data_IF_825325341392
#
_entry.id   IF_825325341392
#
_cell.length_a   1.000
_cell.length_b   1.000
_cell.length_c   1.000
_cell.angle_alpha   90.00
_cell.angle_beta   90.00
_cell.angle_gamma   90.00
#
_symmetry.space_group_name_H-M   'P 1'
#
loop_
_entity.id
_entity.type
_entity.pdbx_description
1 polymer ?
#
# COMPACT_ATOMS: atom_id res chain seq x y z
N UNK A 1 -3.74 18.03 -14.60
CA UNK A 1 -3.91 19.12 -14.26
C UNK A 1 -2.11 19.54 -13.25
N UNK A 2 -2.22 18.16 -12.21
CA UNK A 2 -1.00 17.94 -11.48
C UNK A 2 0.28 17.66 -12.19
N UNK A 3 0.00 16.50 -13.46
CA UNK A 3 1.21 16.26 -13.98
C UNK A 3 1.41 17.09 -15.22
N UNK A 4 0.89 18.37 -15.61
CA UNK A 4 0.95 19.65 -16.35
C UNK A 4 -0.02 19.95 -16.91
N UNK A 5 0.65 21.65 -17.24
CA UNK A 5 -0.86 22.84 -17.25
C UNK A 5 -2.21 22.40 -18.42
N UNK A 6 -1.98 21.66 -19.32
CA UNK A 6 -2.80 21.41 -20.58
C UNK A 6 -2.69 19.82 -21.00
N UNK A 7 -3.55 19.49 -21.39
CA UNK A 7 -4.37 18.07 -21.31
C UNK A 7 -5.67 17.98 -22.93
N UNK A 8 -4.97 17.15 -23.71
CA UNK A 8 -6.32 16.80 -24.32
C UNK A 8 -7.03 15.17 -24.19
N UNK A 9 -8.11 15.08 -24.55
CA UNK A 9 -9.24 14.22 -24.19
C UNK A 9 -9.79 14.18 -25.34
N UNK A 10 -9.51 12.85 -25.73
CA UNK A 10 -10.09 12.54 -27.02
C UNK A 10 -10.55 10.80 -27.09
N UNK A 11 -12.20 11.16 -27.02
CA UNK A 11 -12.53 9.74 -26.65
C UNK A 11 -13.59 9.24 -28.13
N UNK A 12 -14.17 7.95 -27.99
CA UNK A 12 -14.68 7.34 -29.50
C UNK A 12 -15.55 6.47 -28.88
N UNK A 13 -16.53 6.29 -29.38
CA UNK A 13 -17.69 5.41 -30.03
C UNK A 13 -17.99 5.08 -30.97
N UNK A 14 -18.63 3.41 -31.18
CA UNK A 14 -19.19 3.43 -32.49
C UNK A 14 -19.47 3.93 -33.14
N UNK A 15 -20.38 5.14 -32.90
CA UNK A 15 -21.65 6.25 -33.50
C UNK A 15 -20.96 7.46 -33.62
N UNK A 16 -19.91 8.13 -32.12
CA UNK A 16 -19.96 9.48 -32.02
C UNK A 16 -18.41 9.65 -31.38
N UNK A 17 -17.65 11.02 -31.32
CA UNK A 17 -16.62 10.78 -31.20
C UNK A 17 -16.89 12.48 -30.42
N UNK A 18 -16.04 12.30 -29.75
CA UNK A 18 -15.23 13.89 -28.76
C UNK A 18 -14.45 14.49 -28.80
N UNK A 19 -14.02 15.07 -28.86
CA UNK A 19 -12.43 16.21 -28.61
C UNK A 19 -13.15 17.21 -27.10
N UNK A 20 -12.26 16.96 -26.29
CA UNK A 20 -12.55 18.06 -25.03
C UNK A 20 -11.31 18.22 -24.30
N UNK A 21 -10.64 19.83 -24.63
CA UNK A 21 -9.31 20.58 -24.09
C UNK A 21 -9.37 21.51 -23.00
N UNK A 22 -8.88 21.17 -21.86
CA UNK A 22 -8.76 21.37 -20.65
C UNK A 22 -7.40 21.88 -20.64
N UNK A 23 -7.24 23.33 -20.40
CA UNK A 23 -5.92 24.25 -21.11
C UNK A 23 -5.91 24.97 -19.73
N UNK A 24 -4.93 24.96 -19.25
CA UNK A 24 -4.40 26.43 -17.95
C UNK A 24 -3.77 27.73 -18.84
N UNK A 25 -3.04 27.25 -19.97
CA UNK A 25 -2.63 28.40 -20.79
C UNK A 25 -3.80 29.16 -22.02
N UNK A 26 -5.02 28.17 -22.26
CA UNK A 26 -5.98 29.28 -22.86
C UNK A 26 -7.11 29.88 -22.09
N UNK A 27 -6.50 29.57 -20.48
CA UNK A 27 -7.53 30.15 -19.78
C UNK A 27 -6.74 31.08 -19.15
N UNK A 28 -5.41 31.47 -18.81
CA UNK A 28 -4.91 32.40 -18.83
C UNK A 28 -5.16 33.98 -18.65
N UNK A 29 -5.96 34.57 -17.75
CA UNK A 29 -6.08 35.68 -17.48
C UNK A 29 -7.75 35.78 -17.73
N UNK A 30 -8.32 34.47 -17.54
CA UNK A 30 -10.09 34.40 -17.64
C UNK A 30 -10.41 34.03 -16.49
N UNK A 31 -11.49 35.04 -15.59
CA UNK A 31 -12.37 35.13 -14.98
C UNK A 31 -12.82 33.34 -14.37
N UNK A 32 -13.90 33.06 -16.06
CA UNK A 32 -14.33 31.49 -16.14
C UNK A 32 -13.52 30.44 -16.67
N UNK A 33 -13.57 29.11 -15.98
CA UNK A 33 -13.20 28.19 -16.92
C UNK A 33 -13.80 28.17 -18.16
N UNK A 34 -13.06 28.02 -19.53
CA UNK A 34 -13.78 27.85 -20.65
C UNK A 34 -12.64 26.25 -20.94
N UNK A 35 -14.04 25.87 -21.30
CA UNK A 35 -13.32 24.12 -22.18
C UNK A 35 -13.80 23.89 -23.15
N UNK A 36 -13.35 24.31 -24.23
CA UNK A 36 -13.40 23.67 -25.73
C UNK A 36 -13.86 22.15 -26.09
N UNK A 37 -14.80 21.58 -26.10
CA UNK A 37 -15.16 20.79 -26.78
C UNK A 37 -15.77 20.55 -28.33
N UNK A 38 -15.59 19.73 -28.76
CA UNK A 38 -16.06 19.43 -30.14
C UNK A 38 -16.50 18.14 -30.56
N UNK A 39 -17.81 17.72 -30.62
CA UNK A 39 -18.40 16.86 -30.60
C UNK A 39 -18.90 16.13 -32.16
N UNK A 40 -18.50 15.07 -32.71
CA UNK A 40 -18.54 14.66 -33.95
C UNK A 40 -20.18 13.34 -33.82
N UNK A 41 -20.52 13.20 -34.72
CA UNK A 41 -21.62 12.05 -34.53
C UNK A 41 -20.86 11.27 -36.16
N UNK A 42 -21.41 9.99 -35.87
CA UNK A 42 -21.35 9.50 -37.45
C UNK A 42 -22.38 9.31 -38.21
N UNK A 43 -22.09 10.49 -40.05
CA UNK A 43 -23.29 10.24 -40.81
C UNK A 43 -22.63 9.23 -41.76
N UNK A 44 -22.91 8.05 -41.99
CA UNK A 44 -22.23 7.03 -42.91
C UNK A 44 -21.10 6.71 -42.40
N UNK A 45 -20.76 6.67 -43.70
CA UNK A 45 -18.98 6.61 -43.64
C UNK A 45 -18.17 7.86 -42.96
N UNK A 46 -18.96 8.94 -42.56
CA UNK A 46 -18.14 10.15 -42.41
C UNK A 46 -18.26 9.88 -40.89
N UNK A 47 -17.53 11.18 -40.49
CA UNK A 47 -17.88 11.95 -38.90
C UNK A 47 -18.04 13.67 -39.01
N UNK A 48 -19.01 13.55 -39.02
CA UNK A 48 -19.85 15.03 -39.15
C UNK A 48 -19.88 15.96 -37.65
N UNK A 49 -19.84 17.45 -37.37
CA UNK A 49 -20.15 17.87 -36.41
C UNK A 49 -21.39 17.58 -35.51
N UNK A 50 -21.39 17.65 -34.50
CA UNK A 50 -22.93 17.03 -34.17
C UNK A 50 -23.95 18.15 -33.75
N UNK A 51 -24.38 18.51 -34.95
CA UNK A 51 -25.24 19.86 -34.82
C UNK A 51 -26.28 19.24 -33.64
N UNK A 52 -27.13 18.52 -32.78
CA UNK A 52 -27.91 18.13 -31.74
C UNK A 52 -27.50 18.86 -30.58
N UNK A 53 -25.70 18.62 -30.44
CA UNK A 53 -25.02 19.21 -29.41
C UNK A 53 -24.51 20.42 -29.32
N UNK A 54 -24.04 21.14 -30.30
CA UNK A 54 -23.20 22.14 -30.59
C UNK A 54 -23.47 22.81 -31.78
N UNK A 55 -23.61 23.83 -32.66
CA UNK A 55 -23.91 24.64 -33.42
C UNK A 55 -22.40 24.73 -34.30
N UNK A 56 -22.82 24.28 -35.78
CA UNK A 56 -21.12 24.36 -36.38
C UNK A 56 -20.22 25.42 -35.96
N UNK A 57 -21.05 26.93 -35.66
CA UNK A 57 -19.93 28.33 -35.53
C UNK A 57 -18.82 27.92 -34.18
N UNK A 58 -19.75 27.35 -32.94
CA UNK A 58 -19.06 26.84 -31.59
C UNK A 58 -18.14 25.61 -32.00
N UNK A 59 -18.75 24.94 -32.94
CA UNK A 59 -17.51 23.67 -33.37
C UNK A 59 -16.41 24.33 -34.13
N UNK A 60 -16.31 25.08 -34.89
CA UNK A 60 -15.09 25.82 -35.57
C UNK A 60 -14.80 26.93 -34.63
N UNK A 61 -15.38 27.29 -33.54
CA UNK A 61 -14.52 28.10 -33.00
C UNK A 61 -13.43 27.34 -31.89
N UNK A 62 -14.39 26.59 -31.24
CA UNK A 62 -13.75 25.33 -30.53
C UNK A 62 -12.57 24.55 -30.85
N UNK A 63 -12.68 24.35 -31.98
CA UNK A 63 -11.50 23.63 -33.02
C UNK A 63 -10.53 24.76 -33.07
N UNK A 64 -10.55 26.05 -33.70
CA UNK A 64 -9.63 27.16 -33.60
C UNK A 64 -8.48 27.28 -32.79
N UNK A 65 -9.64 27.47 -31.51
CA UNK A 65 -9.09 27.24 -29.73
C UNK A 65 -7.96 26.24 -29.34
N UNK A 66 -8.47 24.91 -30.08
CA UNK A 66 -7.84 23.52 -30.02
C UNK A 66 -6.16 23.43 -31.13
N UNK A 67 -6.57 24.23 -31.66
CA UNK A 67 -5.58 24.24 -33.30
C UNK A 67 -4.42 25.63 -32.50
N UNK A 68 -4.68 26.93 -31.87
CA UNK A 68 -4.04 27.67 -31.21
C UNK A 68 -3.15 27.53 -30.38
N UNK A 69 -3.86 26.64 -29.00
CA UNK A 69 -3.24 26.60 -27.50
C UNK A 69 -2.76 24.86 -27.45
N UNK A 70 -2.76 24.07 -28.31
CA UNK A 70 -2.52 23.23 -28.22
C UNK A 70 -1.28 22.58 -29.53
N UNK A 71 -0.34 21.73 -28.92
CA UNK A 71 0.12 21.23 -30.63
C UNK A 71 -0.28 19.79 -31.59
N UNK A 72 -2.11 19.72 -31.40
CA UNK A 72 -2.46 19.04 -32.37
C UNK A 72 -3.50 19.62 -33.36
N UNK A 73 -2.85 19.73 -34.18
CA UNK A 73 -3.71 19.86 -35.94
C UNK A 73 -4.52 18.74 -36.21
N UNK A 74 -5.32 19.26 -36.95
CA UNK A 74 -6.49 18.20 -37.51
C UNK A 74 -6.18 17.26 -38.19
N UNK A 75 -4.61 17.21 -39.00
CA UNK A 75 -3.88 15.75 -39.15
C UNK A 75 -3.43 14.86 -37.81
N UNK A 76 -2.95 15.68 -37.03
CA UNK A 76 -2.60 14.73 -36.08
C UNK A 76 -4.05 14.08 -34.78
N UNK A 77 -4.91 15.21 -35.38
CA UNK A 77 -6.21 14.63 -34.80
C UNK A 77 -6.89 13.47 -35.76
N UNK A 78 -6.89 13.21 -36.81
CA UNK A 78 -6.64 12.08 -37.40
C UNK A 78 -6.54 10.94 -37.18
N UNK A 79 -4.96 11.07 -37.11
CA UNK A 79 -3.76 9.92 -36.90
C UNK A 79 -4.35 9.31 -35.44
N UNK A 80 -4.30 10.46 -34.56
CA UNK A 80 -4.95 9.84 -33.02
C UNK A 80 -5.91 9.11 -32.97
N UNK A 81 -6.89 9.44 -33.77
CA UNK A 81 -8.37 8.98 -33.91
C UNK A 81 -8.28 7.67 -34.79
N UNK A 82 -7.40 7.48 -35.49
CA UNK A 82 -7.04 6.32 -36.50
C UNK A 82 -7.01 5.25 -35.28
N UNK A 83 -6.23 5.18 -34.40
CA UNK A 83 -5.67 4.22 -33.65
C UNK A 83 -6.62 3.54 -32.64
N UNK A 84 -7.75 4.09 -33.09
CA UNK A 84 -8.80 3.39 -32.43
C UNK A 84 -9.51 2.49 -33.42
N UNK A 85 -9.03 2.26 -34.75
CA UNK A 85 -9.50 0.98 -34.95
C UNK A 85 -11.03 0.86 -35.51
N UNK A 86 -11.94 1.89 -35.35
CA UNK A 86 -12.98 1.40 -35.06
C UNK A 86 -13.92 0.91 -33.99
N UNK A 87 -12.91 0.63 -33.09
CA UNK A 87 -13.49 0.25 -31.76
C UNK A 87 -14.00 1.57 -31.00
N UNK A 88 -14.09 1.20 -29.79
CA UNK A 88 -14.46 1.95 -28.38
C UNK A 88 -13.26 2.26 -27.15
N UNK A 89 -13.00 3.77 -26.97
CA UNK A 89 -11.90 3.93 -26.23
C UNK A 89 -11.76 5.60 -25.75
N UNK A 90 -10.60 5.66 -24.71
CA UNK A 90 -10.51 7.32 -24.70
C UNK A 90 -9.01 7.20 -24.80
N UNK A 91 -8.31 8.48 -25.36
CA UNK A 91 -7.24 9.08 -25.16
C UNK A 91 -6.99 10.01 -24.76
N UNK A 92 -5.55 10.22 -23.86
CA UNK A 92 -5.45 11.35 -23.03
C UNK A 92 -4.15 12.00 -22.97
N UNK A 93 -4.22 12.92 -23.58
CA UNK A 93 -2.30 13.75 -24.04
C UNK A 93 -2.64 14.72 -22.51
N UNK A 94 -1.52 14.60 -21.98
CA UNK A 94 -0.56 16.31 -21.44
C UNK A 94 0.68 16.35 -21.62
N UNK A 95 0.75 17.51 -21.99
CA UNK A 95 2.05 18.58 -22.25
C UNK A 95 2.09 19.79 -20.72
N UNK A 96 2.98 20.68 -21.32
CA UNK A 96 3.30 21.17 -20.52
C UNK A 96 3.51 20.71 -19.04
N UNK A 97 4.37 19.48 -18.94
CA UNK A 97 4.35 19.14 -17.74
C UNK A 97 5.27 19.98 -16.62
N UNK A 98 5.28 19.13 -15.56
CA UNK A 98 5.48 19.92 -13.83
C UNK A 98 7.18 19.63 -14.29
N UNK A 99 7.92 20.71 -13.96
CA UNK A 99 9.41 20.86 -13.55
C UNK A 99 9.81 20.85 -12.46
N UNK A 100 10.91 20.61 -12.29
CA UNK A 100 12.21 20.79 -11.07
C UNK A 100 13.21 21.35 -11.41
N UNK A 101 12.88 22.69 -11.01
CA UNK A 101 14.35 23.29 -11.20
C UNK A 101 14.31 23.52 -12.58
N UNK A 102 15.72 23.31 -13.75
CA UNK A 102 15.64 23.31 -15.05
C UNK A 102 14.60 21.99 -15.75
N UNK A 103 14.85 21.17 -15.25
CA UNK A 103 13.99 19.95 -15.78
C UNK A 103 12.69 19.54 -15.63
N UNK A 104 11.89 18.53 -16.22
CA UNK A 104 10.82 18.02 -15.80
C UNK A 104 10.84 16.80 -14.34
N UNK A 105 9.70 17.27 -13.53
CA UNK A 105 9.94 16.73 -11.99
C UNK A 105 9.82 15.04 -12.76
N UNK A 106 9.67 14.33 -13.54
CA UNK A 106 9.47 13.11 -14.26
C UNK A 106 10.60 12.65 -14.75
N UNK A 107 10.77 11.82 -15.20
CA UNK A 107 12.44 10.78 -15.80
C UNK A 107 11.91 9.44 -16.33
N UNK A 108 12.33 9.58 -18.03
CA UNK A 108 12.02 8.64 -18.96
C UNK A 108 13.57 8.08 -19.03
N UNK A 109 13.42 6.46 -18.18
CA UNK A 109 14.74 5.77 -18.95
C UNK A 109 13.94 4.70 -19.90
N UNK A 110 14.46 4.53 -20.73
CA UNK A 110 14.29 4.10 -22.19
C UNK A 110 14.84 2.59 -22.10
N UNK A 111 13.62 1.73 -22.15
CA UNK A 111 13.44 0.47 -22.22
C UNK A 111 14.63 0.39 -23.21
N UNK A 112 15.81 -0.82 -23.45
CA UNK A 112 16.47 -1.35 -24.96
C UNK A 112 15.74 -2.45 -25.47
N UNK A 113 15.64 -2.24 -26.81
CA UNK A 113 14.81 -2.46 -27.80
C UNK A 113 15.65 -3.91 -28.09
N UNK A 114 16.19 -4.77 -27.60
CA UNK A 114 16.55 -6.13 -27.94
C UNK A 114 15.61 -7.52 -27.44
N UNK A 115 16.00 -8.40 -27.76
CA UNK A 115 15.20 -9.65 -27.15
C UNK A 115 15.04 -10.05 -25.68
N UNK A 116 16.00 -9.35 -25.12
CA UNK A 116 16.50 -9.70 -24.00
C UNK A 116 15.83 -9.01 -22.79
N UNK A 117 15.03 -9.67 -21.36
CA UNK A 117 14.52 -9.29 -20.63
C UNK A 117 14.73 -7.72 -19.49
N UNK A 118 15.86 -8.25 -19.46
CA UNK A 118 16.74 -7.12 -18.52
C UNK A 118 16.31 -5.44 -18.27
N UNK A 119 16.20 -4.90 -19.50
CA UNK A 119 15.55 -3.08 -19.31
C UNK A 119 14.39 -3.44 -19.60
N UNK A 120 13.82 -2.90 -19.43
CA UNK A 120 12.19 -3.00 -19.58
C UNK A 120 11.55 -1.35 -19.53
N UNK A 121 11.31 -0.12 -20.56
CA UNK A 121 11.22 1.52 -19.92
C UNK A 121 10.32 1.24 -19.08
N UNK A 122 10.35 2.85 -18.38
CA UNK A 122 9.85 3.21 -17.12
C UNK A 122 9.70 4.84 -16.80
N UNK A 123 9.15 5.16 -15.76
CA UNK A 123 8.57 6.53 -15.54
C UNK A 123 9.43 6.78 -14.39
N UNK A 124 9.94 7.08 -13.99
CA UNK A 124 10.40 7.32 -12.87
C UNK A 124 10.02 9.09 -11.98
N UNK A 125 9.83 9.17 -10.76
CA UNK A 125 10.16 10.60 -10.05
C UNK A 125 11.59 10.84 -9.91
N UNK A 126 11.88 12.14 -10.38
CA UNK A 126 13.31 12.59 -10.76
C UNK A 126 13.77 12.31 -9.34
N UNK A 127 13.42 13.19 -8.46
CA UNK A 127 13.93 13.32 -7.01
C UNK A 127 13.92 12.14 -6.23
N UNK A 128 13.42 11.03 -6.50
CA UNK A 128 13.49 9.63 -6.02
C UNK A 128 13.42 9.42 -4.81
N UNK A 129 12.70 10.31 -3.93
CA UNK A 129 12.79 10.89 -2.77
C UNK A 129 11.69 9.64 -2.16
N UNK A 130 11.69 8.63 -1.34
CA UNK A 130 11.09 7.31 -0.91
C UNK A 130 10.44 8.20 0.48
N UNK A 131 8.98 7.90 0.12
CA UNK A 131 7.75 8.46 1.60
C UNK A 131 8.79 8.33 2.67
N UNK A 132 8.40 9.59 3.97
CA UNK A 132 8.82 9.07 5.09
C UNK A 132 7.49 8.07 6.09
N UNK A 133 7.93 7.26 6.84
CA UNK A 133 7.34 6.46 7.55
C UNK A 133 8.02 6.24 8.44
N UNK A 134 7.51 6.31 9.84
CA UNK A 134 8.20 5.65 11.19
C UNK A 134 8.42 4.28 11.44
N UNK A 135 9.18 4.11 11.92
CA UNK A 135 10.33 2.84 11.92
C UNK A 135 10.86 2.49 10.80
N UNK A 136 10.77 3.10 9.26
CA UNK A 136 11.79 2.80 8.29
C UNK A 136 12.60 3.39 7.94
N UNK A 137 14.20 2.41 7.85
CA UNK A 137 15.39 2.47 7.80
C UNK A 137 15.68 2.70 6.04
N UNK A 138 14.69 1.46 5.64
CA UNK A 138 15.34 1.55 4.35
C UNK A 138 14.80 2.84 3.66
N UNK A 139 16.23 2.98 2.62
CA UNK A 139 16.16 4.32 1.39
C UNK A 139 16.16 3.60 0.36
N UNK A 140 15.13 2.24 -0.24
CA UNK A 140 14.73 2.05 -1.51
C UNK A 140 13.90 1.29 -1.13
N UNK A 141 12.72 1.86 -1.56
CA UNK A 141 11.25 1.71 -1.57
C UNK A 141 10.64 2.23 -2.82
N UNK A 142 10.75 1.14 -4.15
CA UNK A 142 10.73 1.09 -5.73
C UNK A 142 9.18 1.78 -5.87
N UNK A 143 8.15 1.44 -5.26
CA UNK A 143 6.31 1.89 -4.94
C UNK A 143 6.67 3.36 -5.32
N UNK A 144 7.80 3.62 -4.11
CA UNK A 144 7.42 5.48 -4.33
C UNK A 144 7.92 6.21 -5.13
N UNK A 145 8.84 5.70 -6.49
CA UNK A 145 9.13 6.54 -6.94
C UNK A 145 9.09 6.07 -8.71
N UNK A 146 9.24 4.73 -8.77
CA UNK A 146 8.39 4.23 -9.87
C UNK A 146 7.49 3.59 -10.60
N UNK A 147 7.14 3.92 -11.54
CA UNK A 147 5.72 4.33 -12.15
C UNK A 147 5.32 2.46 -12.31
N UNK A 148 6.79 1.91 -12.76
CA UNK A 148 6.42 0.44 -13.17
C UNK A 148 6.09 -0.43 -11.85
N UNK A 149 7.06 0.15 -11.26
CA UNK A 149 6.92 -1.14 -9.08
C UNK A 149 5.16 -0.33 -8.88
N UNK A 150 4.98 0.49 -9.08
CA UNK A 150 4.18 1.13 -8.22
C UNK A 150 2.35 0.42 -8.76
N UNK A 151 2.72 0.45 -10.80
CA UNK A 151 1.48 -0.79 -11.15
C UNK A 151 1.28 -1.83 -10.96
N UNK A 152 2.24 -2.56 -10.58
CA UNK A 152 2.33 -3.67 -10.04
C UNK A 152 1.65 -4.23 -9.32
N UNK A 153 1.17 -3.42 -8.14
CA UNK A 153 0.65 -3.23 -6.90
C UNK A 153 -0.87 -2.88 -6.95
N UNK A 154 -1.09 -1.83 -7.50
CA UNK A 154 -1.91 -0.66 -7.42
C UNK A 154 -3.10 -1.53 -7.49
N UNK A 155 -3.62 -2.52 -8.11
CA UNK A 155 -5.10 -3.19 -8.09
C UNK A 155 -4.38 -4.57 -7.07
N UNK A 156 -5.74 -5.17 -6.20
CA UNK A 156 -5.96 -6.41 -4.93
C UNK A 156 -6.00 -7.47 -6.39
N UNK A 157 -6.89 -7.53 -7.25
CA UNK A 157 -7.44 -7.83 -8.26
C UNK A 157 -6.87 -7.01 -9.73
N UNK A 158 -5.59 -7.36 -10.14
CA UNK A 158 -5.28 -7.16 -11.76
C UNK A 158 -6.11 -7.47 -12.51
N UNK A 159 -7.08 -7.45 -13.50
CA UNK A 159 -7.58 -7.81 -14.66
C UNK A 159 -7.11 -7.26 -15.83
N UNK A 160 -6.95 -5.57 -16.23
CA UNK A 160 -6.67 -4.88 -16.93
C UNK A 160 -5.24 -5.14 -17.34
N UNK A 161 -4.97 -5.31 -18.33
CA UNK A 161 -3.63 -4.96 -19.06
C UNK A 161 -3.25 -3.55 -18.72
N UNK A 162 -1.82 -3.46 -18.66
CA UNK A 162 -1.12 -2.17 -18.41
C UNK A 162 0.24 -2.08 -19.32
N UNK A 163 0.47 -1.08 -19.64
CA UNK A 163 1.82 -1.22 -20.26
C UNK A 163 2.43 0.31 -20.30
N UNK A 164 3.47 0.09 -20.09
CA UNK A 164 4.27 1.54 -19.62
C UNK A 164 5.51 1.42 -21.02
N UNK A 165 5.91 2.84 -21.73
CA UNK A 165 6.70 2.60 -22.72
C UNK A 165 6.34 1.91 -23.69
N UNK A 166 5.48 0.82 -24.23
CA UNK A 166 5.13 -0.12 -24.69
C UNK A 166 5.48 -1.57 -24.41
N UNK A 167 6.26 -1.47 -22.97
CA UNK A 167 6.55 -2.64 -22.04
C UNK A 167 5.13 -3.53 -21.32
N UNK A 168 4.75 -3.92 -21.56
CA UNK A 168 3.95 -4.24 -20.29
C UNK A 168 4.43 -4.79 -18.68
N UNK A 169 3.16 -4.09 -17.96
CA UNK A 169 3.47 -4.50 -16.60
C UNK A 169 3.05 -5.36 -15.85
N UNK A 170 4.07 -6.27 -15.16
CA UNK A 170 3.88 -7.95 -14.83
C UNK A 170 2.65 -7.71 -13.44
N UNK A 171 1.63 -7.05 -13.46
CA UNK A 171 0.90 -6.76 -12.28
C UNK A 171 0.16 -7.87 -11.88
N UNK A 172 0.34 -8.38 -10.58
CA UNK A 172 0.30 -9.75 -9.64
C UNK A 172 -0.70 -9.65 -8.49
N UNK A 173 -1.65 -9.95 -7.76
CA UNK A 173 -2.62 -9.62 -6.59
C UNK A 173 -1.03 -10.29 -5.92
N UNK A 174 -1.05 -9.04 -5.04
CA UNK A 174 0.18 -9.21 -3.75
C UNK A 174 -0.01 -10.13 -2.75
N UNK A 175 -1.61 -10.64 -2.46
CA UNK A 175 -1.89 -11.87 -1.37
C UNK A 175 -1.63 -13.16 -2.02
N UNK A 176 -1.30 -13.23 -3.35
CA UNK A 176 -0.58 -14.40 -3.76
C UNK A 176 0.92 -14.80 -4.35
N UNK A 177 1.06 -13.81 -3.98
CA UNK A 177 2.91 -13.27 -4.04
C UNK A 177 3.64 -13.50 -2.81
N UNK A 178 2.95 -14.14 -1.74
CA UNK A 178 3.48 -14.18 -0.06
C UNK A 178 3.87 -15.68 -0.21
N UNK A 179 5.27 -15.75 0.75
CA UNK A 179 5.60 -17.29 1.45
C UNK A 179 4.74 -17.32 2.91
N UNK A 180 4.42 -18.37 3.29
CA UNK A 180 3.51 -18.77 4.93
C UNK A 180 3.03 -17.39 5.13
N UNK A 181 1.75 -17.83 4.17
CA UNK A 181 0.83 -16.81 4.15
C UNK A 181 -0.37 -17.25 5.55
N UNK A 182 -0.70 -16.22 6.23
CA UNK A 182 -1.90 -16.70 7.05
C UNK A 182 -3.03 -15.54 7.15
N UNK A 183 -4.25 -15.74 6.55
CA UNK A 183 -5.65 -15.57 6.33
C UNK A 183 -6.26 -15.59 7.16
N UNK A 184 -6.38 -14.42 8.41
CA UNK A 184 -7.38 -13.69 9.49
C UNK A 184 -8.60 -13.33 8.34
N UNK A 185 -9.13 -13.89 9.11
CA UNK A 185 -10.76 -13.33 8.73
C UNK A 185 -11.55 -13.45 10.32
N UNK A 186 -11.89 -12.07 10.43
CA UNK A 186 -12.38 -11.67 12.14
C UNK A 186 -13.64 -10.77 11.96
N UNK A 187 -14.10 -9.93 12.65
CA UNK A 187 -15.44 -9.42 12.74
C UNK A 187 -14.52 -7.68 13.72
N UNK A 188 -14.28 -6.71 12.99
CA UNK A 188 -14.18 -5.23 13.39
C UNK A 188 -15.10 -3.95 13.41
N UNK A 189 -15.75 -4.00 14.52
CA UNK A 189 -16.51 -2.73 14.49
C UNK A 189 -17.81 -3.07 13.81
N UNK A 190 -18.57 -4.19 13.40
CA UNK A 190 -19.92 -5.00 13.67
C UNK A 190 -19.55 -5.01 11.64
N UNK A 191 -18.46 -5.25 11.09
CA UNK A 191 -18.30 -5.35 9.87
C UNK A 191 -17.33 -6.79 9.78
N UNK A 192 -17.34 -7.51 8.90
CA UNK A 192 -16.48 -9.22 8.65
C UNK A 192 -15.34 -7.94 7.73
N UNK A 193 -13.92 -8.75 8.13
CA UNK A 193 -12.87 -8.14 8.18
C UNK A 193 -11.61 -9.50 7.41
N UNK A 194 -10.78 -9.47 6.19
CA UNK A 194 -9.94 -10.38 6.24
C UNK A 194 -8.68 -9.55 5.19
N UNK A 195 -7.73 -10.05 6.27
CA UNK A 195 -6.12 -9.87 6.52
C UNK A 195 -5.81 -10.91 6.07
N UNK A 196 -4.60 -10.70 5.08
CA UNK A 196 -3.62 -12.06 4.26
C UNK A 196 -2.40 -11.40 4.95
N UNK A 197 -1.77 -12.06 6.15
CA UNK A 197 -0.14 -11.74 6.11
C UNK A 197 0.84 -12.74 5.53
N UNK A 198 2.08 -12.44 5.40
CA UNK A 198 2.73 -13.23 4.84
C UNK A 198 4.23 -12.51 4.98
N UNK A 199 5.25 -13.33 4.62
CA UNK A 199 6.86 -12.52 4.10
C UNK A 199 7.23 -12.80 2.33
N UNK A 200 7.76 -11.45 1.82
CA UNK A 200 8.06 -11.37 1.04
C UNK A 200 9.85 -11.58 0.65
N UNK A 201 10.51 -12.04 -0.36
CA UNK A 201 12.01 -11.85 -0.44
C UNK A 201 12.60 -10.91 -0.66
N UNK A 202 11.94 -10.25 -1.79
CA UNK A 202 12.11 -8.67 -2.21
C UNK A 202 12.27 -8.08 -0.69
N UNK A 203 10.75 -7.63 -0.25
CA UNK A 203 11.05 -6.59 0.93
C UNK A 203 12.27 -7.04 1.94
N UNK A 204 12.36 -8.26 2.08
CA UNK A 204 12.98 -8.84 3.65
C UNK A 204 14.78 -8.25 2.89
N UNK A 205 14.94 -8.42 1.52
CA UNK A 205 16.48 -8.05 1.19
C UNK A 205 16.15 -6.28 1.27
N UNK A 206 15.25 -5.25 0.50
CA UNK A 206 15.47 -4.44 0.64
C UNK A 206 14.71 -3.53 1.78
N UNK A 207 14.77 -4.48 2.99
CA UNK A 207 14.58 -3.96 4.69
C UNK A 207 12.94 -3.24 4.81
N UNK A 208 12.21 -3.60 3.57
CA UNK A 208 10.72 -3.46 3.80
C UNK A 208 9.95 -4.02 4.59
N UNK A 209 8.61 -3.41 4.74
CA UNK A 209 7.77 -4.18 5.61
C UNK A 209 6.46 -3.35 5.88
N UNK A 210 5.16 -3.90 5.92
CA UNK A 210 4.12 -2.95 6.52
C UNK A 210 2.55 -3.60 5.50
N UNK A 211 2.03 -3.03 6.00
CA UNK A 211 0.48 -2.91 5.58
C UNK A 211 -0.10 -2.43 3.85
N UNK A 212 -0.45 -3.13 2.97
CA UNK A 212 -1.12 -2.49 1.78
C UNK A 212 -3.12 -2.36 2.28
N UNK A 213 -3.27 -1.43 2.01
CA UNK A 213 -4.80 -1.12 2.18
C UNK A 213 -5.00 -0.82 1.27
N UNK A 214 -6.04 -1.42 0.65
CA UNK A 214 -7.05 -1.36 -0.90
C UNK A 214 -8.59 -1.03 -0.29
N UNK A 215 -8.49 -0.05 -1.23
CA UNK A 215 -10.33 0.54 -1.25
C UNK A 215 -11.18 0.19 -2.72
N UNK A 216 -12.25 -0.63 -2.56
CA UNK A 216 -12.56 -0.71 -3.72
C UNK A 216 -11.70 -1.63 -4.98
N UNK A 217 -11.22 -2.63 -4.67
CA UNK A 217 -9.80 -2.88 -4.95
C UNK A 217 -8.30 -2.08 -5.44
N UNK A 218 -8.55 -0.95 -5.25
CA UNK A 218 -7.28 -0.12 -5.71
C UNK A 218 -7.03 0.09 -4.20
N UNK A 219 -5.01 0.15 -4.59
CA UNK A 219 -4.92 0.30 -3.44
C UNK A 219 -4.37 2.44 -3.16
N UNK A 220 -4.50 2.32 -1.48
CA UNK A 220 -4.35 3.72 -1.26
C UNK A 220 -3.44 3.80 -0.35
N UNK A 221 -2.74 2.66 0.84
CA UNK A 221 -1.49 3.02 1.73
C UNK A 221 -1.03 2.01 1.58
N UNK A 222 0.42 2.22 1.02
CA UNK A 222 1.30 1.07 0.93
C UNK A 222 2.79 0.69 1.56
N UNK A 223 3.05 0.07 2.53
CA UNK A 223 3.74 -0.24 3.81
C UNK A 223 3.80 0.72 4.61
N UNK A 224 2.60 0.47 4.99
CA UNK A 224 1.79 1.09 6.23
C UNK A 224 2.37 0.35 7.43
N UNK A 225 3.42 0.54 8.26
CA UNK A 225 3.96 0.84 9.67
C UNK A 225 2.95 0.36 10.70
N UNK A 226 2.76 -0.59 10.93
CA UNK A 226 1.84 -0.75 12.08
C UNK A 226 2.48 -1.52 13.19
N UNK A 227 2.02 -1.59 14.48
CA UNK A 227 2.48 -2.48 16.12
C UNK A 227 4.10 -1.79 15.84
N UNK A 228 4.73 -3.31 16.23
CA UNK A 228 6.25 -3.25 16.61
C UNK A 228 6.93 -2.34 15.52
N UNK A 229 6.73 -2.78 14.40
CA UNK A 229 7.41 -1.99 12.99
C UNK A 229 7.67 -1.13 13.10
N UNK A 230 6.63 0.08 13.87
CA UNK A 230 6.52 1.53 13.90
C UNK A 230 7.97 1.74 14.77
N UNK A 231 8.23 1.17 15.73
CA UNK A 231 9.36 1.12 16.90
C UNK A 231 10.64 0.72 16.38
N UNK A 232 10.96 -0.68 15.81
CA UNK A 232 11.90 -1.15 15.74
C UNK A 232 11.98 -1.20 13.65
N UNK A 233 13.09 -1.23 13.18
CA UNK A 233 13.21 -1.51 11.85
C UNK A 233 13.58 -2.65 11.07
N UNK A 234 13.84 -3.47 12.45
CA UNK A 234 13.80 -4.85 11.86
C UNK A 234 13.20 -5.79 12.22
N UNK A 235 12.05 -5.51 13.08
CA UNK A 235 10.70 -6.09 13.69
C UNK A 235 9.71 -6.11 12.52
N UNK A 236 9.37 -6.90 12.17
CA UNK A 236 8.44 -7.48 11.17
C UNK A 236 9.04 -7.16 9.73
N UNK A 237 10.56 -7.15 9.80
CA UNK A 237 11.09 -6.85 8.14
C UNK A 237 10.89 -7.85 7.41
N UNK A 238 10.67 -7.86 6.32
CA UNK A 238 9.97 -8.71 5.13
C UNK A 238 8.60 -9.16 5.34
N UNK A 239 7.84 -8.33 6.20
CA UNK A 239 6.43 -8.90 6.21
C UNK A 239 4.93 -7.95 5.24
N UNK A 240 4.86 -8.19 5.13
CA UNK A 240 3.66 -8.09 3.95
C UNK A 240 2.57 -7.68 4.67
N UNK A 241 1.43 -7.51 4.68
CA UNK A 241 0.10 -7.45 5.22
C UNK A 241 -0.65 -6.72 3.93
N UNK A 242 -1.83 -7.48 3.24
CA UNK A 242 -2.98 -7.29 2.48
C UNK A 242 -4.21 -7.23 2.81
N UNK A 243 -5.09 -6.29 2.87
CA UNK A 243 -6.40 -5.77 3.19
C UNK A 243 -7.52 -4.94 2.33
N UNK A 244 -8.29 -5.30 2.13
CA UNK A 244 -8.97 -4.88 1.52
C UNK A 244 -10.18 -3.87 2.51
N UNK A 245 -10.16 -2.66 2.66
CA UNK A 245 -10.72 -1.75 3.87
C UNK A 245 -12.04 -1.26 3.57
N UNK A 246 -12.43 -1.62 2.22
CA UNK A 246 -13.57 -0.64 1.97
C UNK A 246 -15.44 -0.76 2.85
N UNK A 247 -15.23 -2.14 3.02
CA UNK A 247 -16.62 -2.69 4.40
C UNK A 247 -16.38 -1.84 5.53
N UNK A 248 -15.12 -1.70 5.99
CA UNK A 248 -14.71 -0.67 7.24
C UNK A 248 -15.24 1.33 6.53
N UNK A 249 -14.75 1.29 5.66
CA UNK A 249 -13.93 2.96 5.56
C UNK A 249 -15.66 3.67 4.99
N UNK A 250 -16.33 2.61 4.06
CA UNK A 250 -17.61 3.13 3.69
C UNK A 250 -18.67 3.17 4.98
N UNK A 251 -19.47 4.69 5.61
CA UNK A 251 -20.21 4.52 6.48
C UNK A 251 -21.90 4.12 6.37
N UNK A 252 -21.98 3.15 5.18
CA UNK A 252 -23.14 2.88 4.53
C UNK A 252 -23.91 4.46 4.18
N UNK A 253 -23.83 4.99 4.73
CA UNK A 253 -24.53 6.67 4.27
C UNK A 253 -24.47 7.88 3.29
N UNK A 254 -23.25 7.41 3.20
CA UNK A 254 -22.52 8.17 2.17
C UNK A 254 -20.98 8.91 2.66
N UNK A 255 -20.54 8.88 3.68
CA UNK A 255 -19.15 9.01 4.18
C UNK A 255 -18.47 8.56 4.04
N UNK A 256 -17.34 8.91 3.07
CA UNK A 256 -16.32 8.01 2.90
C UNK A 256 -14.86 8.58 3.50
N UNK A 257 -14.46 7.68 4.21
CA UNK A 257 -13.38 7.88 5.06
C UNK A 257 -11.67 7.87 4.43
N UNK A 258 -11.70 8.41 3.29
CA UNK A 258 -10.59 8.18 2.48
C UNK A 258 -10.57 9.98 2.06
N UNK A 259 -8.60 10.39 1.70
CA UNK A 259 -8.53 11.81 1.32
C UNK A 259 -9.05 11.42 -0.34
N UNK A 260 -9.40 12.97 -0.65
CA UNK A 260 -9.75 13.19 -1.54
C UNK A 260 -8.94 12.74 -2.79
N UNK A 261 -7.43 12.96 -2.86
CA UNK A 261 -5.96 12.21 -3.16
C UNK A 261 -5.92 11.07 -3.82
N UNK A 262 -7.07 10.04 -2.91
CA UNK A 262 -6.55 8.82 -2.57
C UNK A 262 -5.54 8.36 -2.79
N UNK A 263 -4.51 8.50 -1.21
CA UNK A 263 -3.22 8.60 -1.25
C UNK A 263 -2.87 8.15 0.56
N UNK A 264 -4.46 8.33 1.32
CA UNK A 264 -4.23 7.89 2.54
C UNK A 264 -6.05 8.22 3.24
N UNK A 265 -5.64 7.67 4.70
CA UNK A 265 -7.32 7.21 5.42
C UNK A 265 -7.35 9.44 6.19
N UNK A 266 -8.50 9.06 6.62
CA UNK A 266 -9.15 10.32 7.08
C UNK A 266 -8.58 9.60 8.46
N UNK A 267 -8.13 10.78 9.37
CA UNK A 267 -8.10 10.76 10.80
C UNK A 267 -9.29 10.48 11.63
N UNK A 268 -9.84 9.55 12.10
CA UNK A 268 -10.71 8.98 12.84
C UNK A 268 -11.16 7.53 13.42
N UNK A 269 -11.46 7.68 14.52
CA UNK A 269 -11.88 6.26 15.59
C UNK A 269 -12.03 5.09 14.79
N UNK A 270 -12.33 4.97 13.53
CA UNK A 270 -12.22 3.46 12.75
C UNK A 270 -11.06 2.63 12.33
N UNK A 271 -10.54 4.25 11.77
CA UNK A 271 -9.39 4.30 11.24
C UNK A 271 -8.10 4.17 12.34
N UNK A 272 -7.87 4.68 13.25
CA UNK A 272 -7.05 4.15 14.61
C UNK A 272 -7.22 2.63 14.83
N UNK A 273 -8.21 2.29 15.51
CA UNK A 273 -8.83 1.12 16.02
C UNK A 273 -8.44 0.05 14.43
N UNK A 274 -7.98 0.53 13.52
CA UNK A 274 -7.69 -0.27 12.45
C UNK A 274 -6.23 -0.65 12.38
N UNK A 275 -5.83 0.60 12.88
CA UNK A 275 -3.97 0.37 12.96
C UNK A 275 -4.14 -0.10 14.36
N UNK A 276 -4.32 -0.21 15.31
CA UNK A 276 -4.44 -1.03 16.53
C UNK A 276 -4.46 -2.58 16.42
N UNK A 277 -5.73 -2.92 15.76
CA UNK A 277 -6.02 -4.35 15.17
C UNK A 277 -4.76 -5.14 14.24
N UNK A 278 -4.71 -4.28 13.12
CA UNK A 278 -3.28 -4.38 11.88
C UNK A 278 -2.19 -4.79 13.01
N UNK A 279 -1.76 -3.93 13.87
CA UNK A 279 -0.83 -3.92 14.93
C UNK A 279 -0.41 -5.57 15.65
N UNK A 280 -1.41 -5.22 16.49
CA UNK A 280 -1.80 -6.48 17.13
C UNK A 280 -1.24 -7.54 16.33
N UNK A 281 -2.06 -7.68 15.24
CA UNK A 281 -2.11 -9.42 14.37
C UNK A 281 -0.71 -9.43 13.44
N UNK A 282 -0.14 -8.56 13.54
CA UNK A 282 1.12 -8.12 12.65
C UNK A 282 2.00 -8.42 13.67
N UNK A 283 2.11 -8.11 15.00
CA UNK A 283 3.12 -8.76 16.07
C UNK A 283 2.49 -10.43 16.20
N UNK A 284 1.42 -10.59 16.42
CA UNK A 284 1.18 -12.00 16.77
C UNK A 284 1.63 -12.85 15.78
N UNK A 285 1.90 -12.46 14.16
CA UNK A 285 2.18 -13.06 13.37
C UNK A 285 3.84 -12.91 13.14
N UNK A 286 4.72 -11.88 13.74
CA UNK A 286 6.29 -12.04 13.86
C UNK A 286 6.48 -13.14 14.43
N UNK A 287 6.14 -13.09 16.01
CA UNK A 287 6.29 -13.73 17.13
C UNK A 287 6.23 -15.27 16.92
N UNK A 288 4.86 -16.20 16.37
CA UNK A 288 4.81 -17.09 16.01
C UNK A 288 5.90 -17.97 14.99
N UNK A 289 6.24 -16.63 14.03
CA UNK A 289 6.74 -16.86 13.06
C UNK A 289 8.57 -16.57 12.64
N UNK A 290 9.17 -16.10 14.14
CA UNK A 290 10.34 -15.88 14.79
C UNK A 290 11.17 -16.78 15.22
N UNK A 291 10.49 -16.91 16.59
CA UNK A 291 10.56 -17.99 17.14
C UNK A 291 10.83 -19.32 16.68
N UNK A 292 9.85 -19.73 15.42
CA UNK A 292 9.77 -21.21 14.72
C UNK A 292 11.09 -21.50 13.81
N UNK A 293 11.17 -20.14 13.43
CA UNK A 293 12.69 -20.20 12.45
C UNK A 293 14.21 -20.34 13.08
N UNK A 294 14.34 -19.37 14.14
CA UNK A 294 15.60 -19.74 15.04
C UNK A 294 16.48 -21.09 15.24
N UNK A 295 15.54 -22.08 15.64
CA UNK A 295 15.38 -23.68 15.64
C UNK A 295 15.53 -24.23 14.30
N UNK A 296 15.89 -23.22 13.07
CA UNK A 296 15.98 -24.05 12.02
C UNK A 296 17.38 -23.48 11.42
N UNK A 297 18.30 -22.88 12.35
CA UNK A 297 19.76 -22.40 11.58
C UNK A 297 20.46 -23.63 10.43
N UNK A 298 19.52 -23.94 9.33
CA UNK A 298 20.22 -24.45 8.49
C UNK A 298 19.84 -24.45 6.72
N UNK A 299 20.78 -23.36 5.90
CA UNK A 299 20.68 -23.09 4.80
C UNK A 299 19.57 -21.91 4.28
N UNK A 300 19.97 -20.98 3.70
CA UNK A 300 19.74 -19.38 3.66
C UNK A 300 17.99 -19.73 2.34
N UNK A 301 16.81 -20.20 3.24
CA UNK A 301 15.36 -20.05 2.58
C UNK A 301 15.40 -19.29 1.67
N UNK A 302 15.20 -19.37 0.30
CA UNK A 302 15.17 -18.20 -0.23
C UNK A 302 13.25 -18.45 -0.06
N UNK A 303 12.68 -16.96 -0.14
CA UNK A 303 10.99 -16.98 0.56
C UNK A 303 10.28 -17.45 -1.10
N UNK A 304 10.51 -18.53 -1.80
CA UNK A 304 9.41 -18.25 -2.84
C UNK A 304 7.81 -17.88 -2.76
N UNK A 305 7.16 -17.87 -2.80
CA UNK A 305 5.38 -17.65 -3.00
C UNK A 305 5.16 -19.09 -2.60
N UNK A 306 4.24 -19.25 -1.40
CA UNK A 306 3.38 -20.68 -1.14
C UNK A 306 2.81 -20.76 -2.25
N UNK A 307 2.18 -20.19 -3.34
CA UNK A 307 2.04 -21.52 -4.86
C UNK A 307 2.62 -20.22 -6.09
N UNK A 308 2.48 -20.70 -7.26
CA UNK A 308 2.94 -20.22 -8.38
C UNK A 308 1.54 -20.00 -9.22
N UNK A 309 1.34 -18.58 -9.59
CA UNK A 309 0.21 -18.16 -10.12
C UNK A 309 0.64 -17.32 -11.91
N UNK A 310 0.04 -17.92 -12.69
CA UNK A 310 -0.65 -17.24 -14.13
C UNK A 310 -1.77 -16.65 -14.34
N UNK A 311 -1.65 -15.75 -15.22
CA UNK A 311 -2.73 -15.26 -15.42
C UNK A 311 -3.16 -15.33 -17.15
N UNK A 312 -4.36 -15.45 -17.59
CA UNK A 312 -4.85 -16.11 -18.95
C UNK A 312 -4.59 -14.97 -19.21
N UNK A 313 -4.42 -14.83 -21.16
CA UNK A 313 -4.30 -13.72 -21.72
C UNK A 313 -5.25 -13.30 -22.39
N UNK A 314 -6.15 -14.50 -22.73
CA UNK A 314 -7.97 -14.34 -22.84
C UNK A 314 -9.08 -14.03 -22.06
N UNK A 315 -8.83 -14.57 -21.17
CA UNK A 315 -9.90 -14.84 -20.37
C UNK A 315 -9.60 -13.94 -18.49
N UNK A 316 -8.74 -13.17 -18.77
CA UNK A 316 -7.62 -12.74 -17.68
C UNK A 316 -7.98 -13.30 -16.09
N UNK A 317 -8.87 -14.52 -15.97
CA UNK A 317 -8.44 -15.32 -14.73
C UNK A 317 -6.76 -15.81 -14.47
N UNK A 318 -6.92 -15.96 -13.23
CA UNK A 318 -5.52 -16.44 -12.30
C UNK A 318 -5.38 -17.77 -12.12
N UNK A 319 -4.49 -19.00 -13.25
CA UNK A 319 -4.10 -19.85 -12.77
C UNK A 319 -3.71 -20.16 -11.26
N UNK A 320 -3.49 -21.36 -10.90
CA UNK A 320 -2.77 -21.65 -9.57
C UNK A 320 -1.55 -22.90 -10.79
N UNK A 321 -0.48 -22.79 -10.48
CA UNK A 321 0.68 -23.77 -10.90
C UNK A 321 0.97 -24.90 -9.93
N UNK A 322 1.81 -25.78 -10.41
CA UNK A 322 2.30 -26.26 -9.17
C UNK A 322 3.85 -26.22 -8.81
N UNK A 323 3.98 -26.93 -7.62
CA UNK A 323 5.16 -25.96 -6.50
C UNK A 323 6.53 -25.48 -6.97
N UNK A 324 6.19 -26.86 -8.17
CA UNK A 324 8.19 -26.89 -8.65
C UNK A 324 8.41 -26.30 -10.04
N UNK A 325 7.13 -25.87 -10.48
CA UNK A 325 7.18 -25.24 -11.86
C UNK A 325 7.61 -23.35 -11.31
N UNK A 326 8.63 -22.78 -12.10
CA UNK A 326 8.72 -21.29 -12.10
C UNK A 326 8.35 -20.68 -13.42
N UNK A 327 7.53 -19.90 -13.03
CA UNK A 327 6.93 -18.68 -14.04
C UNK A 327 7.66 -18.27 -14.99
N UNK A 328 8.91 -17.94 -14.56
CA UNK A 328 10.38 -17.42 -15.64
C UNK A 328 10.34 -17.95 -16.77
N UNK A 329 9.71 -19.20 -17.50
CA UNK A 329 9.80 -20.21 -18.40
C UNK A 329 8.86 -19.96 -18.97
N UNK A 330 7.91 -19.57 -18.47
CA UNK A 330 6.44 -19.38 -19.40
C UNK A 330 6.73 -18.11 -20.60
N UNK A 331 5.80 -18.53 -21.78
CA UNK A 331 5.48 -16.99 -22.78
C UNK A 331 5.14 -16.25 -22.41
N UNK A 332 5.20 -15.17 -22.65
CA UNK A 332 4.33 -13.50 -22.27
C UNK A 332 3.44 -13.38 -22.57
N UNK A 333 2.73 -14.41 -23.63
CA UNK A 333 1.37 -14.42 -23.54
C UNK A 333 1.18 -16.05 -23.54
N UNK A 334 0.85 -16.32 -22.16
CA UNK A 334 0.31 -17.39 -21.56
C UNK A 334 -1.11 -18.06 -21.48
N UNK A 335 -2.05 -18.91 -22.41
CA UNK A 335 -3.53 -19.21 -21.92
C UNK A 335 -3.77 -20.55 -21.60
N UNK A 336 -4.52 -20.26 -20.94
CA UNK A 336 -5.19 -21.39 -19.75
C UNK A 336 -5.04 -22.79 -20.14
N UNK A 337 -5.26 -23.01 -21.73
CA UNK A 337 -4.93 -24.48 -22.68
C UNK A 337 -3.85 -25.08 -22.90
N UNK A 338 -2.61 -24.00 -22.14
CA UNK A 338 -1.18 -24.53 -21.97
C UNK A 338 -0.39 -24.78 -20.95
N UNK A 339 0.40 -25.80 -21.33
CA UNK A 339 1.01 -26.18 -19.98
C UNK A 339 1.24 -25.24 -18.92
N UNK A 340 1.98 -25.38 -17.50
CA UNK A 340 1.06 -26.33 -17.20
C UNK A 340 -0.10 -26.85 -17.06
N UNK A 341 -1.31 -26.03 -17.32
CA UNK A 341 -2.38 -25.96 -16.88
C UNK A 341 -3.19 -26.82 -17.41
N UNK A 342 -3.07 -26.73 -19.06
CA UNK A 342 -4.11 -27.75 -19.99
C UNK A 342 -5.39 -27.67 -19.62
N UNK A 343 -6.17 -26.89 -19.33
CA UNK A 343 -7.06 -26.18 -18.95
C UNK A 343 -8.10 -25.19 -19.54
N UNK A 344 -9.65 -25.11 -19.69
CA UNK A 344 -10.62 -24.17 -20.29
C UNK A 344 -10.65 -22.71 -19.63
N UNK A 345 -11.24 -22.12 -20.52
CA UNK A 345 -11.57 -20.49 -20.48
C UNK A 345 -12.39 -20.44 -19.13
N UNK A 346 -13.47 -21.31 -19.72
CA UNK A 346 -14.67 -21.30 -18.56
C UNK A 346 -14.80 -21.25 -17.02
N UNK A 347 -14.38 -22.77 -17.03
CA UNK A 347 -13.52 -23.09 -15.79
C UNK A 347 -13.24 -21.62 -14.47
N UNK A 348 -14.04 -21.94 -13.28
CA UNK A 348 -14.02 -21.16 -12.35
C UNK A 348 -12.38 -20.28 -12.36
N UNK A 349 -12.38 -19.34 -11.60
CA UNK A 349 -10.97 -19.12 -10.93
C UNK A 349 -10.84 -19.54 -9.92
N UNK A 350 -9.12 -20.37 -9.43
CA UNK A 350 -9.07 -20.58 -8.52
C UNK A 350 -9.06 -20.01 -7.11
N UNK A 351 -9.60 -20.26 -6.02
CA UNK A 351 -9.41 -19.07 -4.79
C UNK A 351 -8.16 -20.18 -4.22
N UNK A 352 -7.23 -19.02 -3.30
CA UNK A 352 -6.32 -20.54 -2.92
C UNK A 352 -7.22 -21.13 -1.51
N UNK A 353 -6.49 -22.49 -1.24
CA UNK A 353 -6.65 -22.93 -0.12
C UNK A 353 -7.33 -22.39 0.99
N UNK A 354 -7.76 -22.66 2.31
CA UNK A 354 -8.35 -21.79 3.39
C UNK A 354 -6.71 -22.26 4.22
N UNK A 355 -5.46 -21.91 3.59
CA UNK A 355 -4.17 -22.19 5.13
C UNK A 355 -4.72 -21.75 6.43
N UNK A 356 -4.79 -22.81 7.62
CA UNK A 356 -4.94 -22.98 8.70
C UNK A 356 -5.92 -21.90 9.29
N UNK A 357 -6.66 -21.76 10.09
CA UNK A 357 -7.43 -20.94 10.73
C UNK A 357 -6.95 -21.52 12.02
N UNK A 358 -6.28 -21.00 12.94
CA UNK A 358 -5.86 -20.84 13.98
C UNK A 358 -6.71 -20.21 15.09
N UNK A 359 -8.07 -21.12 15.72
CA UNK A 359 -8.74 -20.99 16.67
C UNK A 359 -8.23 -20.49 17.82
N UNK A 360 -8.13 -19.36 18.62
CA UNK A 360 -7.33 -19.24 19.70
C UNK A 360 -7.22 -20.10 20.64
N UNK A 361 -5.92 -20.67 20.52
CA UNK A 361 -6.38 -21.57 22.01
C UNK A 361 -5.53 -20.77 23.60
N UNK A 362 -6.73 -20.52 24.02
CA UNK A 362 -6.62 -20.03 25.26
C UNK A 362 -5.82 -20.71 26.08
N UNK A 363 -4.21 -19.67 26.30
CA UNK A 363 -3.53 -20.34 27.03
C UNK A 363 -3.68 -20.54 28.48
N UNK A 364 -4.14 -21.39 28.95
CA UNK A 364 -3.88 -21.69 30.35
C UNK A 364 -2.16 -21.28 30.97
N UNK A 365 -2.64 -20.61 32.11
CA UNK A 365 -1.34 -19.42 32.58
C UNK A 365 -0.13 -20.88 33.25
N UNK A 366 0.96 -20.00 32.79
CA UNK A 366 2.34 -20.68 33.08
C UNK A 366 2.00 -20.25 34.60
N UNK A 367 1.81 -21.49 35.71
CA UNK A 367 2.18 -20.76 37.26
C UNK A 367 3.46 -20.98 36.85
N UNK A 368 4.57 -19.93 37.75
CA UNK A 368 6.03 -19.38 38.39
C UNK A 368 6.30 -20.93 39.13
N UNK A 369 7.21 -21.96 38.76
CA UNK A 369 7.52 -22.94 40.19
C UNK A 369 8.73 -22.77 40.15
N UNK A 370 8.67 -22.15 41.42
CA UNK A 370 10.38 -22.86 42.30
C UNK A 370 10.33 -23.83 42.88
N UNK A 371 11.56 -24.96 43.00
CA UNK A 371 11.68 -26.15 43.96
C UNK A 371 11.96 -26.04 44.93
N UNK A 372 11.48 -26.31 46.28
CA UNK A 372 12.37 -27.10 47.14
C UNK A 372 11.83 -28.35 48.05
N UNK A 373 12.34 -29.69 47.76
CA UNK A 373 12.55 -30.75 48.70
C UNK A 373 11.51 -30.94 49.53
N UNK A 374 11.27 -32.40 49.68
CA UNK A 374 10.64 -33.43 50.46
C UNK A 374 9.28 -34.01 51.01
N UNK A 375 8.90 -35.29 50.63
CA UNK A 375 8.26 -36.31 51.66
C UNK A 375 6.64 -36.19 51.94
N UNK A 376 6.22 -37.35 50.88
CA UNK A 376 5.51 -38.48 51.46
C UNK A 376 4.51 -38.45 52.22
N UNK A 377 3.51 -39.36 52.29
CA UNK A 377 2.54 -40.07 52.40
C UNK A 377 1.24 -39.38 52.11
N UNK A 378 0.63 -39.66 51.34
CA UNK A 378 -1.20 -40.49 51.29
C UNK A 378 -1.70 -40.23 52.07
N UNK A 379 -2.88 -39.48 52.24
CA UNK A 379 -4.21 -40.45 51.75
C UNK A 379 -5.36 -39.49 52.01
N UNK A 380 -6.59 -39.65 51.55
CA UNK A 380 -8.04 -39.31 51.38
C UNK A 380 -8.95 -39.90 52.52
N UNK A 381 -10.00 -39.14 52.80
CA UNK A 381 -11.16 -39.23 53.49
C UNK A 381 -11.69 -38.20 53.83
N UNK A 382 -13.14 -37.78 53.82
CA UNK A 382 -13.94 -36.64 54.16
C UNK A 382 -14.40 -36.48 55.34
N UNK A 383 -15.07 -35.76 55.91
CA UNK A 383 -15.58 -35.70 56.95
C UNK A 383 -16.01 -34.38 57.52
N UNK A 384 -17.14 -34.21 57.85
CA UNK A 384 -17.88 -33.38 58.87
C UNK A 384 -19.20 -34.06 59.54
N UNK A 385 -19.83 -33.46 60.83
CA UNK A 385 -19.93 -31.98 61.15
C UNK A 385 -19.66 -31.95 62.54
N UNK A 386 -19.76 -30.56 62.78
CA UNK A 386 -20.64 -29.66 64.12
C UNK A 386 -20.06 -29.92 65.10
N UNK A 387 -20.53 -28.75 65.93
CA UNK A 387 -20.48 -28.49 67.37
C UNK A 387 -19.51 -27.79 68.16
N UNK A 388 -20.29 -26.35 68.22
CA UNK A 388 -20.28 -25.84 70.44
C UNK A 388 -19.03 -25.35 70.46
N UNK A 389 -19.50 -23.93 71.23
CA UNK A 389 -18.99 -23.36 72.42
C UNK A 389 -17.39 -22.88 73.27
N UNK A 390 -16.88 -22.09 73.42
CA UNK A 390 -17.83 -20.56 73.43
C UNK A 390 -16.34 -19.58 74.00
N UNK A 391 -17.16 -18.30 73.97
CA UNK A 391 -16.39 -16.74 75.03
C UNK A 391 -15.09 -16.75 75.34
N UNK A 392 -14.66 -15.74 75.34
CA UNK A 392 -15.28 -14.31 75.58
C UNK A 392 -14.12 -13.39 76.20
N UNK A 393 -13.82 -12.33 75.98
CA UNK A 393 -13.25 -10.77 76.72
C UNK A 393 -12.38 -10.40 75.41
N UNK A 394 -12.25 -8.72 75.81
CA UNK A 394 -12.43 -7.62 76.81
C UNK A 394 -10.78 -7.85 77.40
N UNK A 395 -9.87 -6.62 77.43
CA UNK A 395 -9.87 -5.23 76.74
C UNK A 395 -8.73 -4.40 77.34
N UNK A 396 -8.03 -3.76 75.85
CA UNK A 396 -7.68 -2.48 76.87
C UNK A 396 -6.36 -1.99 77.81
N UNK A 397 -6.00 -1.09 77.59
CA UNK A 397 -4.74 -0.83 78.00
C UNK A 397 -3.07 -0.80 77.67
N UNK A 398 -2.10 -0.04 77.84
CA UNK A 398 -1.92 0.98 77.89
C UNK A 398 -0.42 1.48 77.61
N UNK A 399 -0.66 3.45 76.93
CA UNK A 399 0.81 3.90 77.10
C UNK A 399 2.07 3.35 78.48
N UNK A 400 3.11 3.90 78.21
CA UNK A 400 3.67 5.18 77.20
C UNK A 400 5.56 4.95 77.38
N UNK A 401 6.55 5.34 76.44
CA UNK A 401 7.84 6.00 76.72
C UNK A 401 7.99 6.41 75.72
N UNK A 402 8.26 7.71 75.17
CA UNK A 402 9.61 8.74 74.84
C UNK A 402 10.68 8.11 74.80
N UNK A 403 11.12 8.78 73.48
CA UNK A 403 12.56 9.92 73.70
C UNK A 403 12.95 10.58 72.74
N UNK A 404 13.38 12.21 73.03
CA UNK A 404 13.87 13.00 72.32
C UNK A 404 15.41 12.52 71.50
N UNK A 405 16.21 13.06 71.01
CA UNK A 405 16.96 13.94 70.60
C UNK A 405 16.77 14.17 68.74
N UNK A 406 17.05 15.44 67.89
CA UNK A 406 17.20 16.74 67.84
C UNK A 406 16.93 17.29 66.98
N UNK A 407 16.69 18.64 66.56
CA UNK A 407 16.56 19.32 64.71
C UNK A 407 17.99 20.15 64.35
N UNK A 408 17.68 19.95 62.88
CA UNK A 408 17.94 21.25 62.42
C UNK A 408 17.24 21.54 60.85
N UNK A 409 17.28 22.69 60.57
CA UNK A 409 16.22 23.55 59.43
C UNK A 409 17.38 24.21 58.41
N UNK A 410 16.14 25.03 57.50
CA UNK A 410 17.02 26.32 56.76
C UNK A 410 17.68 26.18 55.64
N UNK A 411 17.57 26.46 55.04
CA UNK A 411 16.52 27.33 53.93
C UNK A 411 16.95 27.52 52.18
N UNK A 412 15.93 28.15 51.98
CA UNK A 412 15.94 28.31 50.20
C UNK A 412 16.80 28.82 49.04
N UNK A 413 17.12 28.77 48.12
CA UNK A 413 17.27 30.16 46.90
C UNK A 413 17.66 29.77 45.96
N UNK A 414 17.41 30.09 44.69
CA UNK A 414 17.47 30.06 43.33
C UNK A 414 18.84 30.16 42.53
N UNK A 415 19.37 29.13 41.85
CA UNK A 415 20.37 29.51 40.69
C UNK A 415 19.72 28.66 39.07
N UNK A 416 20.29 29.40 38.21
CA UNK A 416 20.07 28.74 36.53
C UNK A 416 20.82 27.21 36.28
N UNK A 417 20.13 27.35 34.69
CA UNK A 417 20.55 26.26 34.45
C UNK A 417 21.62 26.56 33.34
N UNK A 418 22.69 26.04 32.70
CA UNK A 418 23.21 26.27 32.59
C UNK A 418 22.93 25.94 30.79
N UNK A 419 23.13 27.01 29.37
CA UNK A 419 22.77 26.94 27.91
C UNK A 419 24.21 27.11 27.07
N UNK A 420 24.12 25.72 26.48
CA UNK A 420 25.30 25.37 25.62
C UNK A 420 25.20 26.24 24.34
N UNK A 421 26.39 26.88 24.19
CA UNK A 421 27.09 27.91 23.25
C UNK A 421 27.14 27.56 22.37
N UNK A 422 27.37 27.76 20.53
CA UNK A 422 27.75 28.15 19.45
C UNK A 422 29.46 27.75 18.92
N UNK A 423 30.25 26.94 18.56
CA UNK A 423 31.40 26.83 18.39
C UNK A 423 31.51 27.82 17.30
N UNK A 424 32.65 28.84 16.98
CA UNK A 424 32.79 30.01 16.28
C UNK A 424 34.04 29.52 15.03
N UNK A 425 33.88 30.33 13.79
CA UNK A 425 34.18 29.76 12.86
C UNK A 425 36.00 30.72 12.82
N UNK A 426 36.98 29.98 12.52
CA UNK A 426 38.35 30.47 12.36
C UNK A 426 38.35 31.10 11.01
N UNK A 427 39.31 32.55 10.56
CA UNK A 427 39.68 33.28 9.69
C UNK A 427 40.90 32.36 9.03
N UNK A 428 40.90 32.80 7.69
CA UNK A 428 41.70 32.33 6.59
C UNK A 428 43.11 32.59 6.98
N UNK A 429 43.94 31.66 6.58
CA UNK A 429 45.39 32.01 5.93
C UNK A 429 45.58 32.32 3.89
N UNK A 430 46.07 33.12 3.79
CA UNK A 430 46.44 33.57 2.59
C UNK A 430 48.22 33.02 1.73
N UNK A 431 47.87 32.78 0.75
CA UNK A 431 49.27 32.64 -0.37
C UNK A 431 50.54 32.11 0.16
N UNK A 432 51.31 30.71 -1.04
CA UNK A 432 51.84 31.09 -1.35
C UNK A 432 51.95 30.28 -2.93
N UNK A 433 51.84 30.79 -3.89
CA UNK A 433 52.64 30.32 -5.37
C UNK A 433 53.72 30.02 -5.32
N UNK A 434 53.97 28.68 -6.04
CA UNK A 434 55.05 28.57 -7.20
C UNK A 434 54.53 27.51 -8.06
#
# INVERSE_FOLDING_TARGET
MRLGRDALVLTQTKHSRSIAFLSQSLNEGKDNLEIPIVSYCRQGQCMEFDTNVQSEALAKYNLEAIKEFSPFNEYLIGEKAGLFQCSTGTQIYIWNLDKWGSDYSLEWQEGVRGGSSFLQGDILIRSRRVRTRPGQTSRKVSVDYSLRAYLEVIFLEPRMKIFVQGSQVKSHPLEKCLNNTVVINEELMGKPVRLTLGRSQVDLDEGNSGMFLYWHGRLIEAYKRVGGMIHSADMGRGVIGVMDVSQLMDDGKGGVWVHSNKQGFQDCEIYARLEEWLGQKANDYWDNLFDAVELKKGNARRYKPDNEWVQCEKCRKWRMLDADFDTKYLPKDWFCYMEPFNGKCEMPEQKPGRGIVTVGIKRSGYSFGAASDDKESNQIVKGSPAAKVSRSGTSVLERDKDKEDDLNQTSEEDVERPVLKRIRRGHPRSCAKK
#
